data_IF_846501418373
#
_entry.id   IF_846501418373
#
_cell.length_a   1.000
_cell.length_b   1.000
_cell.length_c   1.000
_cell.angle_alpha   90.00
_cell.angle_beta   90.00
_cell.angle_gamma   90.00
#
_symmetry.space_group_name_H-M   'P 1'
#
loop_
_entity.id
_entity.type
_entity.pdbx_description
1 polymer ?
#
# COMPACT_ATOMS: atom_id res chain seq x y z
N UNK A 1 4.16 -12.21 1.83
CA UNK A 1 4.33 -13.54 0.95
C UNK A 1 5.91 -13.03 -0.26
N UNK A 2 5.41 -11.91 -0.85
CA UNK A 2 6.24 -12.21 -2.60
C UNK A 2 6.90 -10.66 -2.34
N UNK A 3 7.26 -9.91 -1.81
CA UNK A 3 7.58 -8.96 -1.84
C UNK A 3 8.14 -7.91 -3.08
N UNK A 4 9.21 -8.90 -3.50
CA UNK A 4 9.84 -8.42 -5.04
C UNK A 4 8.92 -8.51 -5.68
N UNK A 5 7.83 -9.73 -6.33
CA UNK A 5 6.27 -9.68 -7.32
C UNK A 5 5.77 -8.75 -7.57
N UNK A 6 5.60 -8.28 -5.92
CA UNK A 6 4.87 -6.95 -5.44
C UNK A 6 5.25 -5.05 -5.52
N UNK A 7 6.36 -5.37 -5.52
CA UNK A 7 7.04 -3.89 -6.57
C UNK A 7 7.31 -3.64 -7.32
N UNK A 8 7.48 -4.96 -8.17
CA UNK A 8 7.23 -4.82 -9.80
C UNK A 8 5.85 -4.21 -9.76
N UNK A 9 5.37 -5.04 -9.52
CA UNK A 9 3.58 -4.62 -9.88
C UNK A 9 3.23 -2.97 -9.21
N UNK A 10 3.38 -2.73 -8.70
CA UNK A 10 3.58 -1.05 -7.96
C UNK A 10 4.22 -0.33 -9.10
N UNK A 11 5.91 -0.68 -9.53
CA UNK A 11 6.65 0.09 -10.70
C UNK A 11 5.56 -0.23 -12.06
N UNK A 12 4.96 -0.98 -12.26
CA UNK A 12 3.93 -0.96 -13.57
C UNK A 12 2.80 -0.26 -13.93
N UNK A 13 1.83 -0.28 -12.55
CA UNK A 13 0.85 0.99 -12.12
C UNK A 13 1.45 1.94 -12.04
N UNK A 14 2.32 2.67 -11.64
CA UNK A 14 3.02 4.12 -11.34
C UNK A 14 3.41 4.36 -12.30
N UNK A 15 4.26 3.98 -12.87
CA UNK A 15 5.15 4.66 -13.89
C UNK A 15 5.09 4.14 -15.09
N UNK A 16 4.29 2.43 -15.46
CA UNK A 16 4.21 2.66 -16.58
C UNK A 16 2.21 2.79 -17.14
N UNK A 17 1.87 2.60 -16.03
CA UNK A 17 0.45 3.16 -16.28
C UNK A 17 -0.45 4.45 -16.07
N UNK A 18 0.44 4.77 -14.88
CA UNK A 18 0.61 6.30 -14.53
C UNK A 18 -0.50 6.78 -13.74
N UNK A 19 -0.41 5.35 -12.80
CA UNK A 19 -1.57 6.15 -11.44
C UNK A 19 -1.24 6.16 -10.37
N UNK A 20 -1.85 7.35 -9.81
CA UNK A 20 -1.40 8.07 -8.96
C UNK A 20 -0.95 7.30 -7.78
N UNK A 21 -0.28 8.25 -6.63
CA UNK A 21 0.02 7.57 -4.73
C UNK A 21 -1.27 7.56 -4.34
N UNK A 22 -2.36 8.31 -4.68
CA UNK A 22 -3.32 8.25 -3.65
C UNK A 22 -4.32 7.69 -4.29
N UNK A 23 -4.28 7.34 -5.78
CA UNK A 23 -5.16 6.32 -6.24
C UNK A 23 -4.72 5.05 -5.77
N UNK A 24 -3.41 4.54 -6.11
CA UNK A 24 -3.02 3.20 -5.56
C UNK A 24 -3.21 3.11 -4.02
N UNK A 25 -3.45 4.05 -3.21
CA UNK A 25 -3.74 3.80 -1.70
C UNK A 25 -4.89 3.88 -1.58
N UNK A 26 -5.97 4.27 -2.07
CA UNK A 26 -7.18 4.27 -2.27
C UNK A 26 -7.95 2.97 -2.74
N UNK A 27 -6.60 2.46 -3.77
CA UNK A 27 -7.54 0.83 -4.43
C UNK A 27 -7.18 -0.34 -3.59
N UNK A 28 -6.35 0.03 -3.24
CA UNK A 28 -5.40 -0.86 -1.71
C UNK A 28 -6.48 -0.92 -0.80
N UNK A 29 -6.48 0.03 -0.23
CA UNK A 29 -7.88 -0.04 1.17
C UNK A 29 -9.30 -0.96 0.50
N UNK A 30 -9.48 -0.05 -0.97
CA UNK A 30 -10.98 -0.58 -1.41
C UNK A 30 -10.96 -2.37 -1.15
N UNK A 31 -9.66 -2.85 -2.07
CA UNK A 31 -9.62 -4.59 -2.15
C UNK A 31 -9.05 -5.26 -0.75
N UNK A 32 -8.73 -4.46 0.50
CA UNK A 32 -8.40 -4.75 1.08
C UNK A 32 -9.39 -5.06 2.21
N UNK A 33 -10.23 -3.75 2.15
CA UNK A 33 -11.58 -3.76 3.12
C UNK A 33 -12.71 -5.37 2.44
N UNK A 34 -12.41 -5.40 1.12
CA UNK A 34 -12.81 -6.70 0.59
C UNK A 34 -13.11 -7.80 1.43
N UNK A 35 -11.29 -7.98 1.65
CA UNK A 35 -11.16 -9.77 1.99
C UNK A 35 -10.88 -9.95 3.57
N UNK A 36 -12.55 -9.13 4.12
CA UNK A 36 -13.02 -9.61 5.95
C UNK A 36 -11.83 -10.25 6.31
N UNK A 37 -10.74 -8.62 7.25
CA UNK A 37 -9.65 -9.30 7.80
C UNK A 37 -10.19 -9.15 9.25
N UNK A 38 -8.64 -10.24 9.73
CA UNK A 38 -9.12 -10.27 11.18
C UNK A 38 -8.63 -8.75 12.07
N UNK A 39 -8.54 -8.04 11.77
CA UNK A 39 -7.79 -6.42 12.00
C UNK A 39 -8.03 -5.44 11.14
N UNK A 40 -8.79 -5.25 10.78
CA UNK A 40 -9.31 -4.23 9.67
C UNK A 40 -8.60 -3.08 10.51
N UNK A 41 -8.70 -2.57 11.75
CA UNK A 41 -8.38 -1.41 12.36
C UNK A 41 -6.85 -1.03 11.87
N UNK A 42 -5.91 -1.96 12.43
CA UNK A 42 -4.46 -2.16 12.34
C UNK A 42 -4.03 -1.68 10.39
N UNK A 43 -4.86 -1.77 9.76
CA UNK A 43 -4.74 -2.00 8.25
C UNK A 43 -5.46 -0.05 7.65
N UNK A 44 -6.55 -0.13 8.35
CA UNK A 44 -6.70 1.69 8.19
C UNK A 44 -6.04 2.29 9.13
N UNK A 45 -4.96 2.22 10.06
CA UNK A 45 -3.97 2.91 10.59
C UNK A 45 -2.89 3.18 9.88
N UNK A 46 -2.70 1.84 9.00
CA UNK A 46 -1.67 1.98 8.05
C UNK A 46 -1.62 3.21 6.87
N UNK A 47 -2.96 2.58 6.28
CA UNK A 47 -3.44 3.41 4.95
C UNK A 47 -3.29 4.70 5.83
N UNK A 48 -3.58 5.64 6.61
CA UNK A 48 -3.83 6.58 6.99
C UNK A 48 -2.30 7.38 7.50
N UNK A 49 -1.42 6.69 7.96
CA UNK A 49 -0.07 7.05 8.10
C UNK A 49 0.48 7.18 6.73
N UNK A 50 0.29 6.49 5.84
CA UNK A 50 0.85 6.75 4.30
C UNK A 50 0.01 7.94 3.83
N UNK A 51 -0.89 7.81 3.45
CA UNK A 51 -1.70 9.04 3.01
C UNK A 51 -1.15 10.34 3.96
N UNK A 52 -1.27 10.69 5.15
CA UNK A 52 -0.92 11.42 5.53
C UNK A 52 0.54 11.90 4.75
N UNK A 53 2.06 10.82 4.88
CA UNK A 53 3.15 10.87 4.47
C UNK A 53 2.92 11.98 3.09
N UNK A 54 2.06 10.90 2.06
CA UNK A 54 2.73 11.27 0.93
C UNK A 54 1.85 12.96 0.78
N UNK A 55 0.56 13.15 1.45
CA UNK A 55 -0.19 14.57 0.95
C UNK A 55 0.92 15.59 1.75
N UNK A 56 2.17 15.21 2.67
CA UNK A 56 3.19 16.23 3.39
C UNK A 56 3.90 16.26 2.60
N UNK A 57 3.85 15.56 0.98
CA UNK A 57 5.20 15.80 0.34
C UNK A 57 6.02 15.06 0.14
N UNK A 58 6.23 13.76 1.17
CA UNK A 58 6.99 12.73 1.11
C UNK A 58 7.51 11.91 -0.05
N UNK A 59 8.32 11.65 -0.95
CA UNK A 59 9.02 11.33 -2.00
C UNK A 59 7.70 9.27 -2.53
N UNK A 60 6.84 9.48 -3.46
CA UNK A 60 5.60 8.30 -3.09
C UNK A 60 6.25 7.06 -3.62
N UNK A 61 7.78 7.27 -4.42
CA UNK A 61 7.73 5.69 -4.90
C UNK A 61 8.51 5.02 -3.49
N UNK A 62 9.57 5.93 -2.85
CA UNK A 62 9.79 4.89 -1.01
C UNK A 62 8.74 5.19 -0.39
N UNK A 63 7.60 5.60 -0.22
CA UNK A 63 6.74 5.92 1.20
C UNK A 63 5.75 4.36 -0.01
N UNK A 64 5.55 4.19 -0.98
CA UNK A 64 4.87 2.83 -1.71
C UNK A 64 5.73 1.63 -1.75
N UNK A 65 6.84 1.80 -1.47
CA UNK A 65 7.74 0.69 -1.63
C UNK A 65 7.64 0.48 -0.01
N UNK A 66 7.68 1.27 1.23
CA UNK A 66 7.57 0.88 2.49
C UNK A 66 6.46 0.56 3.25
N UNK A 67 5.06 0.71 1.98
CA UNK A 67 3.93 0.32 2.42
C UNK A 67 3.43 -0.65 2.14
N UNK A 68 4.09 -1.35 0.77
CA UNK A 68 4.41 -2.95 0.38
C UNK A 68 4.84 -3.94 1.86
N UNK A 69 6.03 -3.30 2.23
CA UNK A 69 6.51 -3.94 3.63
C UNK A 69 5.89 -3.91 4.44
N UNK A 70 5.22 -3.24 4.75
CA UNK A 70 4.41 -3.13 5.85
C UNK A 70 3.53 -4.14 5.40
N UNK A 71 2.51 -3.98 4.86
CA UNK A 71 1.61 -4.95 4.13
C UNK A 71 1.96 -6.54 3.91
N UNK A 72 3.48 -6.68 3.82
CA UNK A 72 3.96 -7.88 3.66
C UNK A 72 3.96 -8.80 4.91
N UNK A 73 4.15 -7.88 6.47
CA UNK A 73 4.35 -8.16 7.64
C UNK A 73 2.68 -8.40 8.32
N UNK A 74 1.70 -7.87 7.86
CA UNK A 74 0.33 -8.47 8.29
C UNK A 74 -0.06 -10.17 7.53
N UNK A 75 0.10 -9.80 6.67
CA UNK A 75 -0.03 -11.52 5.69
C UNK A 75 1.10 -12.56 6.74
N UNK A 76 2.14 -12.56 7.07
CA UNK A 76 2.88 -13.52 7.50
C UNK A 76 2.77 -13.63 9.29
N UNK A 77 1.52 -12.68 9.74
CA UNK A 77 1.24 -13.00 11.04
C UNK A 77 -0.16 -14.26 11.26
N UNK A 78 -0.19 -15.15 10.40
CA UNK A 78 -1.30 -16.12 10.19
C UNK A 78 -0.38 -17.39 10.81
#
# INVERSE_FOLDING_TARGET
>A
GKFNEARVKLLELTALYGMSEFDFLKYAYEAVYSLKLSHPEDFASLIAEYDYRLTHGSHPDIQLTAFLAQLSRFGTKQ
#
